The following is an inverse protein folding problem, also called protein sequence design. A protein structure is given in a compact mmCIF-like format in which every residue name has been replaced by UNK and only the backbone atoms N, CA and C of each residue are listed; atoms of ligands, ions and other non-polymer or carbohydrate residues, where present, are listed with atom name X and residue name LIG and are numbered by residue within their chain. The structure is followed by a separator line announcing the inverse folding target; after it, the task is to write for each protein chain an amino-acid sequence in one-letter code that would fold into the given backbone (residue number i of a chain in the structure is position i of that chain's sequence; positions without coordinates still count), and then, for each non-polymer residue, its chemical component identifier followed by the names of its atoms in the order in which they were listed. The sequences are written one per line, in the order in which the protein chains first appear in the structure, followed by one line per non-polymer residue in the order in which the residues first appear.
data_IF_873987852993
#
_entry.id   IF_873987852993
#
_cell.length_a   1.000
_cell.length_b   1.000
_cell.length_c   1.000
_cell.angle_alpha   90.00
_cell.angle_beta   90.00
_cell.angle_gamma   90.00
#
_symmetry.space_group_name_H-M   'P 1'
#
loop_
_entity.id
_entity.type
_entity.pdbx_description
1 polymer ?
#
# COMPACT_ATOMS: atom_id res chain seq x y z
N UNK A 1 -16.01 20.34 3.69
CA UNK A 1 -15.45 19.31 4.62
C UNK A 1 -16.08 18.20 5.08
N UNK A 2 -17.33 18.81 5.59
CA UNK A 2 -18.32 17.92 6.02
C UNK A 2 -18.76 16.52 5.09
N UNK A 3 -18.95 16.98 3.96
CA UNK A 3 -18.59 16.40 2.95
C UNK A 3 -17.97 14.80 2.53
N UNK A 4 -16.48 15.30 2.39
CA UNK A 4 -15.81 14.47 2.38
C UNK A 4 -15.50 13.39 3.93
N UNK A 5 -15.65 13.98 5.14
CA UNK A 5 -16.15 12.98 5.77
C UNK A 5 -17.31 12.00 6.24
N UNK A 6 -18.13 12.52 5.89
CA UNK A 6 -19.75 11.76 5.34
C UNK A 6 -19.15 10.20 4.58
N UNK A 7 -18.74 11.25 3.68
CA UNK A 7 -17.89 9.76 2.25
C UNK A 7 -17.54 9.00 2.49
N UNK A 8 -16.41 9.38 3.49
CA UNK A 8 -15.11 8.45 3.73
C UNK A 8 -15.40 7.24 4.80
N UNK A 9 -16.75 7.91 6.02
CA UNK A 9 -17.42 6.66 6.71
C UNK A 9 -18.81 6.23 6.10
N UNK A 10 -19.39 6.60 4.68
CA UNK A 10 -20.36 5.63 4.75
C UNK A 10 -19.90 4.83 3.23
N UNK A 11 -18.80 5.38 2.63
CA UNK A 11 -17.97 4.28 1.14
C UNK A 11 -16.66 4.02 1.95
N UNK A 12 -15.92 4.66 1.89
CA UNK A 12 -13.97 4.47 2.05
C UNK A 12 -13.40 3.81 2.84
N UNK A 13 -14.38 3.81 4.23
CA UNK A 13 -14.08 2.91 5.24
C UNK A 13 -14.78 1.66 5.60
N UNK A 14 -15.88 1.38 5.38
CA UNK A 14 -16.46 0.15 4.77
C UNK A 14 -15.29 -0.56 3.62
N UNK A 15 -15.69 -0.08 2.57
CA UNK A 15 -14.60 -0.68 1.32
C UNK A 15 -13.31 -1.35 1.97
N UNK A 16 -12.60 -0.37 2.90
CA UNK A 16 -11.56 -0.23 3.15
C UNK A 16 -11.16 -1.78 4.42
N UNK A 17 -12.18 -1.87 5.14
CA UNK A 17 -12.14 -2.60 6.19
C UNK A 17 -12.40 -4.30 5.62
N UNK A 18 -13.72 -4.44 4.71
CA UNK A 18 -14.40 -5.40 4.06
C UNK A 18 -13.27 -6.18 2.95
N UNK A 19 -12.81 -5.19 2.24
CA UNK A 19 -12.24 -5.82 0.81
C UNK A 19 -10.36 -5.48 0.54
N UNK A 20 -10.10 -4.40 1.21
CA UNK A 20 -8.80 -4.00 1.66
C UNK A 20 -7.98 -4.49 2.07
N UNK A 21 -8.32 -4.11 3.69
CA UNK A 21 -7.47 -5.11 4.78
C UNK A 21 -7.57 -6.41 4.60
N UNK A 22 -8.36 -6.84 4.38
CA UNK A 22 -8.24 -8.76 4.55
C UNK A 22 -7.09 -9.31 3.36
N UNK A 23 -7.16 -8.10 2.18
CA UNK A 23 -6.22 -8.67 1.08
C UNK A 23 -4.39 -8.66 1.47
N UNK A 24 -4.52 -7.56 2.65
CA UNK A 24 -2.77 -7.80 3.67
C UNK A 24 -2.79 -9.11 3.50
N UNK A 25 -3.40 -9.86 3.72
CA UNK A 25 -2.61 -11.28 4.21
C UNK A 25 -1.81 -12.11 2.79
N UNK A 26 -1.70 -11.64 1.84
CA UNK A 26 -1.30 -12.19 0.89
C UNK A 26 0.16 -11.36 0.17
N UNK A 27 -0.16 -10.20 0.90
CA UNK A 27 1.58 -9.95 0.51
C UNK A 27 2.90 -10.49 1.03
N UNK A 28 3.46 -10.55 0.42
CA UNK A 28 5.06 -11.32 0.59
C UNK A 28 5.37 -10.30 1.46
N UNK A 29 5.71 -9.10 1.48
CA UNK A 29 6.29 -7.62 1.98
C UNK A 29 5.01 -6.64 2.49
N UNK A 30 5.47 -6.42 3.82
CA UNK A 30 4.72 -4.67 4.26
C UNK A 30 5.56 -3.63 4.22
N UNK A 31 5.50 -2.99 3.55
CA UNK A 31 6.05 -1.40 3.71
C UNK A 31 5.59 -0.34 4.65
N UNK A 32 5.94 -0.44 5.97
CA UNK A 32 5.74 1.05 7.21
C UNK A 32 6.22 2.01 6.16
N UNK A 33 5.09 3.21 6.38
CA UNK A 33 5.71 4.09 6.79
C UNK A 33 4.96 4.95 5.39
N UNK A 34 4.82 4.24 4.05
CA UNK A 34 4.77 4.19 2.96
C UNK A 34 5.94 4.97 2.16
N UNK A 35 5.28 6.06 2.08
CA UNK A 35 6.45 6.73 0.89
C UNK A 35 7.82 7.94 1.77
N UNK A 36 7.54 7.47 3.08
CA UNK A 36 8.52 8.23 3.90
C UNK A 36 9.36 7.31 3.84
N UNK A 37 9.45 5.65 3.95
CA UNK A 37 10.28 4.90 3.92
C UNK A 37 11.40 4.68 3.01
N UNK A 38 12.16 5.60 3.36
CA UNK A 38 13.50 5.38 1.79
C UNK A 38 13.99 4.32 1.84
N UNK A 39 14.60 3.78 3.20
CA UNK A 39 15.24 2.48 2.35
C UNK A 39 14.03 1.16 1.96
N UNK A 40 12.82 1.30 2.32
CA UNK A 40 12.03 0.13 1.89
C UNK A 40 11.78 0.24 0.30
N UNK A 41 11.93 1.72 0.03
CA UNK A 41 11.89 2.17 -1.78
C UNK A 41 12.42 1.75 -2.48
N UNK A 42 14.34 1.92 -1.61
CA UNK A 42 15.42 1.80 -2.33
C UNK A 42 15.34 -0.17 -2.96
N UNK A 43 15.05 -0.53 -1.65
CA UNK A 43 14.86 -2.40 -1.86
C UNK A 43 13.90 -2.53 -2.55
N UNK A 44 12.85 -1.90 -2.85
CA UNK A 44 12.00 -1.93 -4.47
C UNK A 44 12.50 -1.79 -5.57
N UNK A 45 12.86 -0.87 -5.59
CA UNK A 45 13.97 -0.16 -6.53
C UNK A 45 15.28 -1.23 -7.41
N UNK A 46 16.34 -1.84 -6.53
CA UNK A 46 17.05 -2.42 -6.45
C UNK A 46 16.29 -4.10 -7.09
N UNK A 47 15.23 -4.55 -6.49
CA UNK A 47 14.69 -5.58 -6.84
C UNK A 47 14.55 -5.81 -8.03
N UNK A 48 13.39 -4.63 -9.05
CA UNK A 48 13.56 -4.47 -10.10
C UNK A 48 14.42 -4.02 -11.08
N UNK A 49 15.56 -3.07 -10.76
CA UNK A 49 16.51 -3.18 -11.01
C UNK A 49 17.07 -4.70 -11.81
N UNK A 50 17.62 -5.73 -11.08
CA UNK A 50 17.73 -6.64 -10.94
C UNK A 50 17.02 -7.62 -12.33
N UNK A 51 15.88 -7.44 -11.66
CA UNK A 51 14.62 -8.43 -12.67
C UNK A 51 15.11 -7.51 -14.26
N UNK A 52 15.19 -6.33 -14.44
CA UNK A 52 15.59 -5.88 -15.38
C UNK A 52 16.80 -6.18 -16.18
N UNK A 53 17.96 -6.10 -15.15
CA UNK A 53 19.45 -6.81 -15.32
C UNK A 53 19.17 -8.14 -16.24
N UNK A 54 18.19 -9.14 -15.74
CA UNK A 54 18.39 -10.69 -16.46
C UNK A 54 18.52 -10.43 -15.13
N UNK A 55 18.45 -11.91 -14.47
CA UNK A 55 19.41 -12.90 -13.69
C UNK A 55 20.50 -13.25 -14.52
#
# INVERSE_FOLDING_TARGET
VDDVMRQYMETVRPSHLEFVEPSKRWADVIVPEGGANEVALEMVVARVEQLLQGA
#
